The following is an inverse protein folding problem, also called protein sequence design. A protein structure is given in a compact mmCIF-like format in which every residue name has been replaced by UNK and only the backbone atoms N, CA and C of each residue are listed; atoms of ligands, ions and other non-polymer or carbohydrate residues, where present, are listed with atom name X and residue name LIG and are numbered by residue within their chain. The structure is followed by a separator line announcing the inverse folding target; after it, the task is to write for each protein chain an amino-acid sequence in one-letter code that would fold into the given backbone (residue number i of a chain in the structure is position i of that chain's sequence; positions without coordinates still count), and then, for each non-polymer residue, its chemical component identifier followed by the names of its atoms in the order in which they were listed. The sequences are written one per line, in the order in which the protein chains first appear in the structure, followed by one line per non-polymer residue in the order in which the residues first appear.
data_IF_327291740702
#
_entry.id   IF_327291740702
#
_cell.length_a   1.000
_cell.length_b   1.000
_cell.length_c   1.000
_cell.angle_alpha   90.00
_cell.angle_beta   90.00
_cell.angle_gamma   90.00
#
_symmetry.space_group_name_H-M   'P 1'
#
loop_
_entity.id
_entity.type
_entity.pdbx_description
1 polymer ?
#
# COMPACT_ATOMS: atom_id res chain seq x y z
N UNK A 1 2.35 -1.68 -4.74
CA UNK A 1 1.19 -1.24 -5.70
C UNK A 1 1.00 0.06 -5.22
N UNK A 2 0.88 1.31 -6.05
CA UNK A 2 0.19 2.47 -5.67
C UNK A 2 -0.96 2.65 -6.05
N UNK A 3 -1.94 3.12 -4.68
CA UNK A 3 -3.84 3.36 -5.62
C UNK A 3 -4.03 4.63 -4.50
N UNK A 4 -5.57 4.39 -4.82
CA UNK A 4 -6.11 5.76 -4.29
C UNK A 4 -6.96 5.21 -3.53
N UNK A 5 -8.43 5.80 -3.35
CA UNK A 5 -9.19 5.27 -1.99
C UNK A 5 -9.90 4.13 -2.32
N UNK A 6 -10.28 3.96 -4.06
CA UNK A 6 -10.92 2.38 -4.68
C UNK A 6 -9.56 1.08 -4.10
N UNK A 7 -8.42 1.29 -4.17
CA UNK A 7 -7.57 0.51 -4.28
C UNK A 7 -7.59 0.29 -2.42
N UNK A 8 -7.58 1.41 -1.52
CA UNK A 8 -7.52 0.95 -0.54
C UNK A 8 -8.74 0.23 0.40
N UNK A 9 -9.44 0.22 -0.15
CA UNK A 9 -10.33 -1.02 -0.24
C UNK A 9 -10.14 -2.59 0.36
N UNK A 10 -9.30 -2.86 -0.80
CA UNK A 10 -8.65 -3.81 -1.34
C UNK A 10 -7.13 -4.34 -0.59
N UNK A 11 -6.58 -3.57 0.32
CA UNK A 11 -5.30 -3.84 1.11
C UNK A 11 -5.41 -4.92 1.90
N UNK A 12 -6.30 -5.85 2.35
CA UNK A 12 -5.91 -7.32 3.08
C UNK A 12 -6.41 -7.62 2.33
N UNK A 13 -6.89 -7.50 1.10
CA UNK A 13 -7.12 -8.73 -0.52
C UNK A 13 -5.46 -8.91 -1.09
N UNK A 14 -5.32 -7.92 -1.31
CA UNK A 14 -3.81 -7.67 -1.78
C UNK A 14 -2.48 -8.69 -0.62
N UNK A 15 -3.00 -7.78 0.36
CA UNK A 15 -1.44 -8.43 1.63
C UNK A 15 -1.69 -10.05 1.32
N UNK A 16 -3.18 -10.71 1.73
CA UNK A 16 -3.42 -11.95 1.34
C UNK A 16 -2.43 -12.42 0.01
N UNK A 17 -2.87 -11.73 -1.29
CA UNK A 17 -2.38 -12.73 -2.70
C UNK A 17 -1.38 -12.26 -2.56
N UNK A 18 -0.76 -11.45 -2.22
CA UNK A 18 0.88 -11.09 -2.36
C UNK A 18 1.65 -10.84 -0.44
N UNK A 19 1.96 -11.52 -0.19
CA UNK A 19 2.45 -11.25 1.59
C UNK A 19 3.79 -10.28 1.39
N UNK A 20 4.81 -10.67 0.36
CA UNK A 20 5.50 -9.74 -0.09
C UNK A 20 5.33 -8.81 -0.54
N UNK A 21 4.09 -8.46 -1.09
CA UNK A 21 4.08 -7.46 -1.64
C UNK A 21 3.73 -5.98 -0.74
N UNK A 22 3.37 -4.59 -1.30
CA UNK A 22 3.58 -3.76 -0.47
C UNK A 22 2.17 -3.29 -1.59
N UNK A 23 1.27 -2.63 -0.73
CA UNK A 23 0.13 -1.46 -1.12
C UNK A 23 0.14 -0.10 -0.25
N UNK A 24 0.52 0.85 -1.19
CA UNK A 24 0.19 2.09 -0.90
C UNK A 24 -1.15 2.82 -1.19
N UNK A 25 -1.84 2.68 -0.66
CA UNK A 25 -3.19 3.46 -1.72
C UNK A 25 -3.88 4.58 0.27
N UNK A 26 -4.35 5.58 -0.46
CA UNK A 26 -4.47 6.82 -0.10
C UNK A 26 -5.68 7.57 0.07
N UNK A 27 -6.88 8.37 0.60
CA UNK A 27 -7.92 9.19 -0.22
C UNK A 27 -7.67 10.10 -0.82
N UNK A 28 -8.36 10.47 -1.83
CA UNK A 28 -7.65 11.79 -2.74
C UNK A 28 -6.41 11.49 -3.30
N UNK A 29 -6.13 10.74 -3.55
CA UNK A 29 -4.66 10.40 -4.34
C UNK A 29 -4.70 10.81 -5.42
N UNK A 30 -3.59 11.73 -6.15
CA UNK A 30 -3.51 11.76 -7.52
C UNK A 30 -2.43 11.59 -8.00
N UNK A 31 -2.13 11.33 -9.28
CA UNK A 31 -1.34 10.76 -9.94
C UNK A 31 -0.01 11.54 -9.46
N UNK A 32 -0.07 12.79 -9.63
CA UNK A 32 1.79 13.72 -8.91
C UNK A 32 2.03 13.02 -7.39
N UNK A 33 1.37 13.01 -6.67
CA UNK A 33 1.50 12.16 -5.20
C UNK A 33 1.87 10.92 -5.56
N UNK A 34 1.35 9.71 -6.56
CA UNK A 34 1.71 8.74 -6.42
C UNK A 34 2.90 8.79 -7.15
N UNK A 35 3.64 9.65 -7.85
CA UNK A 35 4.69 9.82 -8.05
C UNK A 35 5.60 10.19 -7.12
N UNK A 36 5.74 11.01 -6.30
CA UNK A 36 6.35 11.23 -4.43
C UNK A 36 6.31 10.14 -3.85
N UNK A 37 4.77 8.93 -3.95
CA UNK A 37 5.29 8.18 -3.25
C UNK A 37 5.97 6.64 -3.96
N UNK A 38 5.94 6.71 -5.06
CA UNK A 38 7.23 5.86 -5.70
C UNK A 38 8.60 6.68 -5.40
N UNK A 39 8.95 7.53 -5.06
CA UNK A 39 10.39 8.00 -5.41
C UNK A 39 10.93 7.77 -3.54
N UNK A 40 9.54 8.10 -2.92
CA UNK A 40 9.83 7.85 -1.23
C UNK A 40 10.74 6.40 -0.97
N UNK A 41 9.85 5.31 -1.88
CA UNK A 41 10.10 3.64 -1.57
C UNK A 41 11.55 3.57 -2.35
N UNK A 42 11.90 4.10 -3.67
CA UNK A 42 12.71 4.08 -4.26
C UNK A 42 14.06 4.70 -3.27
N UNK A 43 13.70 5.91 -3.02
CA UNK A 43 15.05 6.47 -2.47
C UNK A 43 15.52 5.25 -1.10
N UNK A 44 14.80 4.32 -0.68
CA UNK A 44 15.00 3.53 0.31
C UNK A 44 15.41 1.90 -0.21
N UNK A 45 15.39 1.92 -1.29
CA UNK A 45 15.54 0.40 -2.27
C UNK A 45 14.44 -0.30 -1.69
N UNK A 46 13.30 0.06 -1.59
CA UNK A 46 12.14 -0.67 -1.31
C UNK A 46 11.02 -1.55 -2.33
N UNK A 47 11.84 -0.71 -3.53
CA UNK A 47 10.67 -1.04 -4.88
C UNK A 47 11.33 -2.19 -5.52
N UNK A 48 10.25 -3.20 -5.71
CA UNK A 48 10.67 -4.77 -6.31
C UNK A 48 10.30 -4.25 -7.89
N UNK A 49 10.00 -5.58 -8.38
CA UNK A 49 10.63 -5.74 -10.33
C UNK A 49 8.86 -5.07 -10.61
N UNK A 50 7.80 -5.33 -10.02
CA UNK A 50 6.40 -5.32 -10.37
C UNK A 50 6.12 -3.71 -9.65
N UNK A 51 5.54 -2.98 -10.78
CA UNK A 51 5.08 -1.85 -10.06
C UNK A 51 3.25 -1.70 -10.54
N UNK A 52 2.54 -1.86 -9.67
CA UNK A 52 1.19 -1.57 -10.16
C UNK A 52 0.61 -0.79 -9.56
N UNK A 53 -0.04 0.70 -11.10
CA UNK A 53 -0.37 2.27 -10.13
C UNK A 53 -2.14 1.87 -10.87
N UNK A 54 -2.50 2.03 -9.86
CA UNK A 54 -4.43 2.28 -9.90
C UNK A 54 -4.71 3.36 -9.03
N UNK A 55 -4.61 4.61 -10.21
CA UNK A 55 -4.59 6.52 -9.77
C UNK A 55 -5.22 6.60 -11.18
N UNK A 56 -6.89 8.12 -10.85
CA UNK A 56 -7.16 8.40 -11.55
C UNK A 56 -8.51 8.57 -11.24
N UNK A 57 -9.41 7.79 -10.25
CA UNK A 57 -10.56 8.28 -10.29
C UNK A 57 -10.87 9.35 -9.44
N UNK A 58 -9.43 10.02 -8.69
CA UNK A 58 -9.57 11.57 -8.45
C UNK A 58 -9.05 12.67 -8.96
N UNK A 59 -9.13 12.73 -10.84
CA UNK A 59 -9.05 14.42 -11.08
C UNK A 59 -8.28 13.89 -12.50
N UNK A 60 -8.15 14.39 -13.29
CA UNK A 60 -7.05 13.93 -14.88
C UNK A 60 -5.99 13.68 -14.38
N UNK A 61 -5.62 12.73 -15.47
CA UNK A 61 -4.22 12.09 -15.64
C UNK A 61 -4.31 12.37 -17.29
N UNK A 62 -2.78 12.51 -17.52
CA UNK A 62 -2.51 12.95 -18.74
C UNK A 62 -1.64 11.75 -19.37
N UNK A 63 -1.26 11.98 -20.53
CA UNK A 63 -0.02 11.30 -21.21
C UNK A 63 1.48 11.84 -20.56
N UNK A 64 1.17 12.87 -20.82
CA UNK A 64 2.72 13.73 -20.10
C UNK A 64 2.90 12.68 -18.98
N UNK A 65 2.19 13.03 -17.48
CA UNK A 65 2.75 12.57 -16.46
C UNK A 65 2.41 11.18 -16.43
N UNK A 66 1.93 10.54 -17.15
CA UNK A 66 2.37 8.60 -17.10
C UNK A 66 3.79 8.62 -17.77
N UNK A 67 3.83 9.42 -18.84
CA UNK A 67 5.39 9.84 -19.41
C UNK A 67 6.46 9.73 -17.79
N UNK A 68 6.42 10.58 -17.51
CA UNK A 68 6.87 11.54 -16.59
C UNK A 68 7.10 9.98 -15.17
N UNK A 69 5.96 9.53 -14.87
CA UNK A 69 6.13 8.32 -13.96
C UNK A 69 6.89 7.37 -14.40
N UNK A 70 6.71 6.68 -15.58
CA UNK A 70 7.88 5.93 -16.57
C UNK A 70 8.98 6.23 -16.64
N UNK A 71 9.52 7.17 -17.05
CA UNK A 71 10.85 7.86 -16.88
C UNK A 71 11.73 7.33 -15.67
N UNK A 72 10.62 7.82 -14.68
CA UNK A 72 10.67 7.92 -13.22
C UNK A 72 11.33 5.99 -12.53
N UNK A 73 10.11 5.51 -12.98
CA UNK A 73 10.39 3.72 -12.73
C UNK A 73 11.29 3.46 -13.37
N UNK A 74 11.65 3.58 -14.69
CA UNK A 74 13.12 3.00 -15.31
C UNK A 74 12.84 1.81 -16.54
N UNK A 75 12.81 1.46 -17.34
CA UNK A 75 13.02 0.31 -18.69
C UNK A 75 13.33 -0.84 -17.29
N UNK A 76 13.53 -1.31 -16.42
CA UNK A 76 14.16 -2.26 -16.30
C UNK A 76 12.82 -3.04 -14.54
N UNK A 77 11.86 -2.39 -15.10
CA UNK A 77 10.47 -2.37 -14.18
C UNK A 77 9.52 -3.04 -14.88
N UNK A 78 8.76 -3.93 -14.24
CA UNK A 78 7.31 -3.95 -14.85
C UNK A 78 6.30 -3.14 -14.50
N UNK A 79 5.59 -2.38 -15.06
CA UNK A 79 4.81 -1.75 -15.12
C UNK A 79 3.22 -2.28 -15.36
N UNK A 80 2.33 -1.63 -14.60
CA UNK A 80 0.97 -2.58 -14.91
C UNK A 80 0.39 -1.25 -14.71
N UNK A 81 -0.79 -1.02 -15.45
CA UNK A 81 -1.69 0.38 -15.23
C UNK A 81 -3.06 0.02 -15.47
N UNK A 82 -3.91 0.55 -14.69
CA UNK A 82 -4.83 0.00 -14.50
C UNK A 82 -5.83 1.25 -14.90
N UNK A 83 -6.71 0.74 -15.44
CA UNK A 83 -8.49 1.79 -16.12
C UNK A 83 -9.01 2.10 -15.34
N UNK A 84 -9.68 3.26 -15.13
CA UNK A 84 -10.40 3.58 -13.86
C UNK A 84 -11.78 3.30 -14.11
N UNK A 85 -12.46 2.90 -13.39
CA UNK A 85 -13.85 3.45 -13.14
C UNK A 85 -14.73 4.32 -12.06
N UNK A 86 -15.21 5.33 -12.35
CA UNK A 86 -16.16 6.39 -12.13
C UNK A 86 -17.06 7.23 -12.43
N UNK A 87 -18.29 7.35 -12.04
CA UNK A 87 -19.24 8.30 -12.78
C UNK A 87 -18.27 9.70 -13.35
N UNK A 88 -17.24 10.57 -12.93
CA UNK A 88 -16.84 11.25 -13.35
C UNK A 88 -16.85 11.68 -14.61
N UNK A 89 -16.54 13.26 -15.16
CA UNK A 89 -16.59 13.22 -16.57
C UNK A 89 -15.28 13.32 -17.38
N UNK A 90 -14.29 12.96 -16.47
CA UNK A 90 -12.63 12.34 -16.93
C UNK A 90 -12.59 10.88 -16.98
N UNK A 91 -13.35 10.22 -16.50
CA UNK A 91 -13.13 8.79 -16.82
C UNK A 91 -12.60 8.14 -18.51
N UNK A 92 -13.29 8.72 -19.31
CA UNK A 92 -12.69 8.40 -20.39
C UNK A 92 -11.46 8.75 -21.35
N UNK A 93 -11.23 9.89 -20.90
CA UNK A 93 -9.86 10.73 -20.71
C UNK A 93 -9.01 10.27 -20.56
N UNK A 94 -9.09 10.03 -19.36
CA UNK A 94 -7.87 9.11 -18.10
C UNK A 94 -7.87 7.62 -18.78
N UNK A 95 -8.52 6.75 -19.21
CA UNK A 95 -8.81 5.71 -19.96
C UNK A 95 -7.84 5.42 -20.98
N UNK A 96 -7.87 6.56 -21.88
CA UNK A 96 -7.78 6.75 -23.17
C UNK A 96 -5.95 7.08 -22.89
N UNK A 97 -5.87 7.96 -21.60
CA UNK A 97 -4.58 8.32 -21.69
C UNK A 97 -3.76 6.51 -21.21
N UNK A 98 -4.28 6.22 -20.35
CA UNK A 98 -3.60 4.66 -19.52
C UNK A 98 -3.48 3.78 -20.65
N UNK A 99 -4.52 4.18 -21.70
CA UNK A 99 -4.48 3.13 -22.79
C UNK A 99 -3.70 2.99 -23.41
N UNK A 100 -3.48 4.47 -24.00
CA UNK A 100 -2.53 5.08 -25.41
C UNK A 100 -0.84 5.20 -24.87
N UNK A 101 -0.50 4.93 -23.40
CA UNK A 101 0.81 4.85 -22.66
C UNK A 101 1.39 3.23 -22.75
N UNK A 102 0.22 2.87 -21.89
CA UNK A 102 0.53 1.31 -22.01
C UNK A 102 0.95 0.56 -23.19
N UNK A 103 0.34 0.83 -24.77
CA UNK A 103 0.46 0.50 -25.95
C UNK A 103 1.47 0.44 -26.74
N UNK A 104 2.44 1.87 -25.80
CA UNK A 104 3.69 2.63 -26.30
C UNK A 104 5.08 1.78 -25.77
N UNK A 105 5.06 1.10 -24.72
CA UNK A 105 5.65 0.88 -23.96
C UNK A 105 5.83 -0.70 -23.67
N UNK A 106 7.12 -1.46 -24.15
CA UNK A 106 7.04 -2.96 -23.84
C UNK A 106 6.98 -3.26 -22.26
N UNK A 107 7.68 -2.73 -21.65
CA UNK A 107 7.48 -2.81 -20.17
C UNK A 107 6.69 -2.92 -19.15
N UNK A 108 5.17 -2.19 -19.81
CA UNK A 108 3.87 -1.62 -19.48
C UNK A 108 2.60 -2.60 -19.88
N UNK A 109 2.35 -3.24 -19.12
CA UNK A 109 0.73 -4.06 -19.37
C UNK A 109 -0.36 -3.02 -19.12
N UNK A 110 -1.26 -3.13 -19.72
CA UNK A 110 -2.71 -2.72 -19.51
C UNK A 110 -3.52 -3.44 -18.42
N UNK A 111 -4.06 -3.17 -17.76
CA UNK A 111 -5.03 -4.25 -16.98
C UNK A 111 -6.03 -3.48 -17.00
N UNK A 112 -7.46 -3.50 -17.91
CA UNK A 112 -8.41 -3.58 -18.26
C UNK A 112 -9.92 -3.63 -17.26
N UNK A 113 -8.93 -2.55 -16.04
CA UNK A 113 -10.46 -2.63 -14.98
C UNK A 113 -11.64 -2.02 -15.57
N UNK A 114 -11.81 -1.05 -16.14
CA UNK A 114 -13.04 -0.35 -16.84
C UNK A 114 -13.91 -1.71 -17.67
N UNK A 115 -13.03 -2.30 -18.68
CA UNK A 115 -13.75 -3.56 -19.31
C UNK A 115 -14.29 -4.37 -18.17
N UNK A 116 -13.69 -5.42 -17.46
CA UNK A 116 -13.92 -6.38 -16.97
C UNK A 116 -14.76 -5.95 -15.60
N UNK A 117 -15.30 -4.56 -15.36
CA UNK A 117 -16.16 -4.23 -14.15
C UNK A 117 -17.46 -3.61 -14.90
N UNK A 118 -17.63 -3.91 -16.28
CA UNK A 118 -18.83 -3.21 -17.23
C UNK A 118 -20.14 -4.37 -17.18
N UNK A 119 -20.93 -3.77 -17.04
CA UNK A 119 -22.13 -4.09 -16.48
C UNK A 119 -22.20 -5.27 -14.71
N UNK A 120 -21.12 -4.75 -14.31
CA UNK A 120 -21.29 -5.29 -12.74
C UNK A 120 -21.24 -3.83 -11.99
N UNK A 121 -22.18 -3.41 -11.42
CA UNK A 121 -22.82 -2.62 -10.73
C UNK A 121 -22.83 -3.03 -9.38
N UNK A 122 -22.45 -4.67 -8.64
CA UNK A 122 -22.72 -4.90 -7.44
C UNK A 122 -21.16 -4.94 -7.06
N UNK A 123 -20.04 -4.38 -8.54
CA UNK A 123 -19.01 -4.18 -7.74
C UNK A 123 -18.64 -3.39 -6.73
N UNK A 124 -19.30 -2.25 -7.09
CA UNK A 124 -19.60 -1.14 -6.67
C UNK A 124 -20.40 -0.27 -5.63
N UNK A 125 -19.73 0.41 -4.85
CA UNK A 125 -20.99 1.14 -3.59
C UNK A 125 -21.78 1.50 -4.60
N UNK A 126 -22.71 2.76 -4.09
CA UNK A 126 -23.46 3.50 -4.35
C UNK A 126 -23.19 4.92 -5.21
N UNK A 127 -21.67 4.93 -5.02
CA UNK A 127 -21.16 5.85 -5.95
C UNK A 127 -20.42 5.53 -6.84
N UNK A 128 -20.35 4.33 -7.50
CA UNK A 128 -19.81 3.96 -8.87
C UNK A 128 -18.26 4.27 -8.79
N UNK A 129 -17.59 4.04 -7.56
CA UNK A 129 -16.28 4.19 -7.81
C UNK A 129 -15.38 3.31 -6.87
N UNK A 130 -15.92 3.41 -5.82
CA UNK A 130 -15.45 2.51 -4.30
C UNK A 130 -16.23 0.61 -4.39
N UNK A 131 -15.29 0.33 -4.26
CA UNK A 131 -15.36 -1.11 -4.42
C UNK A 131 -16.41 -1.85 -3.23
N UNK A 132 -17.01 -2.86 -3.21
CA UNK A 132 -17.57 -3.28 -2.66
C UNK A 132 -16.62 -4.80 -2.12
N UNK A 133 -17.24 -5.50 -1.49
CA UNK A 133 -16.21 -7.33 -1.28
C UNK A 133 -16.29 -7.62 -2.26
N UNK A 134 -17.30 -7.77 -3.14
CA UNK A 134 -17.15 -8.68 -4.30
C UNK A 134 -16.26 -7.68 -5.47
N UNK A 135 -16.35 -6.49 -5.62
CA UNK A 135 -15.61 -5.63 -6.08
C UNK A 135 -13.90 -5.79 -5.59
N UNK A 136 -14.01 -6.36 -4.73
CA UNK A 136 -12.57 -6.67 -4.34
C UNK A 136 -11.93 -7.66 -5.08
N UNK A 137 -12.83 -8.89 -4.72
CA UNK A 137 -12.26 -10.20 -5.34
C UNK A 137 -11.78 -9.91 -6.64
N UNK A 138 -13.16 -9.26 -7.49
CA UNK A 138 -12.79 -9.04 -9.02
C UNK A 138 -11.64 -8.09 -9.21
N UNK A 139 -11.15 -7.38 -8.53
CA UNK A 139 -10.07 -6.20 -8.82
C UNK A 139 -9.04 -7.26 -8.24
N UNK A 140 -8.55 -7.91 -7.30
CA UNK A 140 -7.62 -8.51 -7.11
C UNK A 140 -7.05 -9.29 -7.73
N UNK A 141 -8.03 -9.96 -8.09
CA UNK A 141 -8.25 -11.40 -9.29
C UNK A 141 -7.86 -11.07 -10.48
N UNK A 142 -8.02 -9.92 -11.21
CA UNK A 142 -7.74 -9.05 -12.28
C UNK A 142 -6.26 -8.75 -12.33
N UNK A 143 -5.86 -7.88 -11.52
CA UNK A 143 -4.48 -8.05 -11.01
C UNK A 143 -3.70 -8.79 -11.05
N UNK A 144 -4.00 -10.17 -10.56
CA UNK A 144 -3.31 -11.47 -10.36
C UNK A 144 -3.25 -12.18 -11.28
N UNK A 145 -4.15 -12.10 -12.23
CA UNK A 145 -3.84 -12.46 -13.58
C UNK A 145 -2.83 -12.20 -15.08
N UNK A 146 -2.99 -10.26 -14.09
CA UNK A 146 -1.77 -9.50 -14.93
C UNK A 146 -0.38 -10.00 -14.47
N UNK A 147 0.06 -9.81 -13.49
CA UNK A 147 0.90 -9.68 -12.16
C UNK A 147 1.74 -11.48 -11.94
N UNK A 148 1.35 -12.16 -12.05
CA UNK A 148 1.19 -13.58 -11.12
C UNK A 148 1.66 -13.68 -10.09
N UNK A 149 2.10 -14.95 -9.74
CA UNK A 149 2.20 -15.27 -8.34
C UNK A 149 4.01 -14.44 -8.09
N UNK A 150 4.09 -13.76 -6.86
CA UNK A 150 5.35 -12.83 -7.04
C UNK A 150 6.51 -13.77 -5.99
N UNK A 151 7.52 -14.00 -5.84
CA UNK A 151 8.50 -14.37 -4.73
C UNK A 151 7.52 -13.89 -3.09
N UNK A 152 7.65 -14.63 -2.19
CA UNK A 152 7.85 -14.12 -1.12
C UNK A 152 9.14 -14.10 -0.95
N UNK A 153 9.08 -12.66 0.36
CA UNK A 153 10.40 -12.58 1.08
C UNK A 153 11.07 -13.93 1.36
N UNK A 154 12.48 -13.59 1.37
CA UNK A 154 12.73 -15.52 2.37
C UNK A 154 12.70 -15.53 3.60
N UNK A 155 12.21 -15.82 4.11
CA UNK A 155 11.97 -16.44 5.67
C UNK A 155 13.24 -15.54 6.22
N UNK A 156 13.29 -14.56 7.36
CA UNK A 156 14.21 -14.08 8.07
C UNK A 156 14.85 -15.49 8.65
N UNK A 157 16.30 -15.69 7.99
CA UNK A 157 17.29 -16.99 8.70
C UNK A 157 16.89 -17.02 10.20
N UNK A 158 16.32 -17.25 10.92
CA UNK A 158 16.76 -18.05 12.27
C UNK A 158 17.66 -18.47 12.85
N UNK A 159 18.52 -17.76 13.24
CA UNK A 159 19.79 -17.86 13.58
C UNK A 159 19.76 -18.64 14.76
N UNK A 160 19.95 -20.32 14.64
CA UNK A 160 19.74 -20.78 15.73
C UNK A 160 20.61 -20.70 16.95
N UNK A 161 20.49 -20.05 17.61
CA UNK A 161 22.00 -19.39 18.46
C UNK A 161 22.75 -20.92 18.81
N UNK A 162 23.62 -20.92 19.07
CA UNK A 162 24.39 -21.62 19.39
C UNK A 162 24.77 -21.94 20.53
N UNK A 163 23.87 -23.04 21.37
CA UNK A 163 24.33 -22.88 23.08
C UNK A 163 25.30 -23.46 22.99
N UNK A 164 26.85 -22.97 23.55
CA UNK A 164 27.87 -23.31 23.96
C UNK A 164 27.67 -24.01 25.62
N UNK A 165 27.55 -25.31 25.57
CA UNK A 165 27.67 -25.31 26.34
C UNK A 165 29.00 -25.37 27.45
N UNK A 166 28.96 -25.03 28.59
CA UNK A 166 29.96 -24.46 29.25
C UNK A 166 29.90 -24.81 30.92
N UNK A 167 30.07 -25.94 31.05
CA UNK A 167 30.42 -26.91 32.33
C UNK A 167 31.02 -25.85 33.35
N UNK A 168 30.33 -26.35 34.25
CA UNK A 168 30.94 -26.64 35.43
C UNK A 168 31.36 -25.22 36.72
N UNK A 169 30.60 -25.32 38.14
CA UNK A 169 30.96 -25.34 39.47
C UNK A 169 31.37 -24.12 40.20
N UNK A 170 30.52 -24.10 40.72
CA UNK A 170 30.76 -24.37 42.45
C UNK A 170 30.84 -23.06 43.25
N UNK A 171 30.10 -22.88 44.48
CA UNK A 171 30.58 -22.36 45.31
C UNK A 171 29.79 -20.92 45.73
N UNK A 172 29.29 -21.11 47.16
CA UNK A 172 28.86 -21.18 47.98
C UNK A 172 28.96 -19.46 48.51
N UNK A 173 28.20 -18.38 49.00
CA UNK A 173 27.60 -18.30 50.53
C UNK A 173 26.96 -16.67 50.75
N UNK A 174 25.72 -17.12 51.43
CA UNK A 174 25.45 -16.21 52.39
C UNK A 174 25.40 -14.65 52.31
N UNK A 175 23.91 -14.61 52.09
CA UNK A 175 23.39 -13.64 53.06
C UNK A 175 23.12 -11.94 53.64
N UNK A 176 22.07 -11.47 53.61
CA UNK A 176 21.92 -10.28 54.30
C UNK A 176 21.08 -9.42 53.94
N UNK A 177 19.94 -9.03 54.42
CA UNK A 177 18.97 -8.14 55.16
C UNK A 177 18.93 -6.73 54.12
N UNK A 178 17.18 -6.98 53.85
CA UNK A 178 15.88 -5.53 54.60
C UNK A 178 16.88 -4.25 54.41
N UNK A 179 15.27 -3.99 53.48
CA UNK A 179 15.60 -2.23 53.60
C UNK A 179 14.09 -1.58 52.78
N UNK A 180 13.03 -2.08 53.01
CA UNK A 180 11.26 -1.31 53.13
C UNK A 180 11.99 0.00 53.48
N UNK A 181 11.53 0.93 52.85
CA UNK A 181 10.76 2.35 53.11
C UNK A 181 9.65 2.42 51.46
N UNK A 182 8.09 2.85 52.04
CA UNK A 182 7.35 3.68 50.98
C UNK A 182 7.60 4.87 51.22
N UNK A 183 6.58 5.52 50.43
CA UNK A 183 6.32 7.06 50.79
C UNK A 183 5.49 7.32 49.38
N UNK A 184 4.41 7.41 49.25
CA UNK A 184 2.83 7.95 49.11
C UNK A 184 3.39 9.53 48.74
N UNK A 185 2.77 9.91 48.10
CA UNK A 185 1.66 11.30 47.78
C UNK A 185 1.87 12.05 46.99
N UNK A 186 0.51 13.16 46.58
CA UNK A 186 -0.05 13.67 46.01
C UNK A 186 -0.45 14.17 44.67
N UNK A 187 -1.77 13.96 44.52
CA UNK A 187 -2.89 14.98 44.58
C UNK A 187 -2.68 16.14 43.51
N UNK A 188 -3.21 16.13 42.93
CA UNK A 188 -4.80 17.38 42.01
C UNK A 188 -4.28 18.70 41.52
N UNK A 189 -5.05 18.56 40.61
CA UNK A 189 -5.13 20.22 39.71
C UNK A 189 -5.73 20.39 38.49
N UNK A 190 -6.81 20.34 38.64
CA UNK A 190 -8.05 20.56 37.64
C UNK A 190 -8.50 21.87 37.49
N UNK A 191 -8.10 22.78 36.54
CA UNK A 191 -8.85 24.06 36.20
C UNK A 191 -9.37 24.20 34.82
N UNK A 192 -10.64 24.24 34.40
CA UNK A 192 -11.22 24.74 33.54
C UNK A 192 -11.08 25.94 33.14
N UNK A 193 -11.25 26.82 32.15
CA UNK A 193 -11.76 27.93 31.62
C UNK A 193 -12.57 27.86 30.08
N UNK A 194 -13.38 27.65 30.36
CA UNK A 194 -14.77 28.57 29.14
C UNK A 194 -14.06 29.87 28.34
N UNK A 195 -14.77 30.44 27.75
CA UNK A 195 -14.99 31.52 27.05
C UNK A 195 -14.93 31.76 25.61
N UNK A 196 -15.80 31.89 24.91
CA UNK A 196 -16.87 32.71 24.99
C UNK A 196 -16.41 33.58 23.91
N UNK A 197 -17.33 33.58 22.64
CA UNK A 197 -17.52 34.28 21.89
C UNK A 197 -16.94 35.87 20.63
N UNK A 198 -17.17 35.52 19.43
CA UNK A 198 -17.35 36.88 18.25
C UNK A 198 -17.39 35.95 17.44
#
# INVERSE_FOLDING_TARGET
MIGDSASLRATDAFNAQWPGGHLDAATSRQLTVGQEVYQYYSDQNLVGEHIVVALGTNGVLTEDQLEELLTLVGADKKVYLLTIRTPNTWETSVNDAITTVAANHENVTLIDWYGASANHDEYFDGDGTHLTEVGVQAFIGLIHDAVGDTPNPPEPETTEGETTDGDTSDATDENGTEGAEEAEGGTAGAEENAGDAA
#
